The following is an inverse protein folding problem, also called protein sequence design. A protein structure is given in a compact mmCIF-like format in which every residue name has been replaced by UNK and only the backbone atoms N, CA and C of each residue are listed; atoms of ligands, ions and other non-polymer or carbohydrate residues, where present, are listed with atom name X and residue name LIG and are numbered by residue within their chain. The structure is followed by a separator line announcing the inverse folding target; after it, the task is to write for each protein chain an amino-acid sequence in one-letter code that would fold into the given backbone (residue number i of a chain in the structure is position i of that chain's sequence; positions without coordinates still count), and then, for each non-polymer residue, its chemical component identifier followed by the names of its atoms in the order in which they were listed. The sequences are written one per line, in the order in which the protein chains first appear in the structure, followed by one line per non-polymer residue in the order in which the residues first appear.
data_IF_871833372139
#
_entry.id   IF_871833372139
#
_cell.length_a   1.000
_cell.length_b   1.000
_cell.length_c   1.000
_cell.angle_alpha   90.00
_cell.angle_beta   90.00
_cell.angle_gamma   90.00
#
_symmetry.space_group_name_H-M   'P 1'
#
loop_
_entity.id
_entity.type
_entity.pdbx_description
1 polymer ?
#
# COMPACT_ATOMS: atom_id res chain seq x y z
N UNK A 1 -25.59 9.76 -26.67
CA UNK A 1 -26.87 9.70 -26.18
C UNK A 1 -27.77 9.01 -25.97
N UNK A 2 -28.82 10.87 -25.99
CA UNK A 2 -30.02 11.07 -25.71
C UNK A 2 -30.09 10.75 -24.07
N UNK A 3 -31.52 10.28 -24.87
CA UNK A 3 -32.51 9.52 -23.02
C UNK A 3 -32.23 8.08 -22.72
N UNK A 4 -31.53 7.43 -24.10
CA UNK A 4 -31.19 6.23 -23.94
C UNK A 4 -30.48 5.34 -23.25
N UNK A 5 -30.43 4.08 -23.46
CA UNK A 5 -29.87 2.54 -22.71
C UNK A 5 -28.63 2.35 -23.46
N UNK A 6 -27.61 2.09 -23.69
CA UNK A 6 -27.00 1.20 -24.37
C UNK A 6 -26.28 0.50 -23.97
N UNK A 7 -26.27 -1.02 -24.57
CA UNK A 7 -25.47 -1.96 -24.39
C UNK A 7 -24.11 -2.22 -24.63
N UNK A 8 -23.09 -3.04 -24.18
CA UNK A 8 -21.93 -3.33 -24.75
C UNK A 8 -21.09 -4.21 -24.22
N UNK A 9 -20.81 -5.49 -25.56
CA UNK A 9 -20.72 -6.32 -24.77
C UNK A 9 -19.67 -6.55 -24.22
N UNK A 10 -19.02 -7.32 -23.08
CA UNK A 10 -17.96 -7.71 -21.82
C UNK A 10 -16.70 -7.80 -22.53
N UNK A 11 -16.55 -8.44 -23.70
CA UNK A 11 -15.73 -9.09 -24.86
C UNK A 11 -15.14 -7.59 -25.13
N UNK A 12 -15.38 -6.42 -25.51
CA UNK A 12 -15.00 -5.46 -26.43
C UNK A 12 -13.85 -5.04 -25.75
N UNK A 13 -13.54 -3.88 -26.52
CA UNK A 13 -12.10 -2.92 -26.52
C UNK A 13 -12.49 -1.76 -25.60
N UNK A 14 -11.37 -1.21 -24.71
CA UNK A 14 -11.72 -0.22 -23.93
C UNK A 14 -12.38 0.54 -24.36
N UNK A 15 -13.44 1.39 -23.51
CA UNK A 15 -14.75 2.52 -23.75
C UNK A 15 -14.06 3.92 -23.33
N UNK A 16 -14.34 4.88 -24.08
CA UNK A 16 -14.10 6.20 -23.34
C UNK A 16 -15.63 6.78 -23.36
N UNK A 17 -15.62 7.19 -21.84
CA UNK A 17 -17.17 7.59 -21.68
C UNK A 17 -16.89 9.88 -21.74
N UNK A 18 -18.04 10.43 -22.74
CA UNK A 18 -17.37 11.59 -22.44
C UNK A 18 -18.57 12.31 -21.91
N UNK A 19 -18.76 12.86 -20.89
CA UNK A 19 -20.18 13.40 -19.68
C UNK A 19 -19.82 15.31 -19.91
N UNK A 20 -21.05 15.77 -19.60
CA UNK A 20 -21.14 17.30 -19.43
C UNK A 20 -20.65 17.39 -21.09
N UNK A 21 -21.44 17.38 -22.15
CA UNK A 21 -21.44 17.76 -23.93
C UNK A 21 -19.26 18.28 -24.13
N UNK A 22 -18.84 16.78 -23.46
CA UNK A 22 -17.18 16.23 -23.36
C UNK A 22 -16.57 17.05 -22.76
N UNK A 23 -16.92 17.89 -22.12
CA UNK A 23 -16.08 18.56 -20.86
C UNK A 23 -15.46 17.44 -20.24
N UNK A 24 -15.52 16.41 -19.86
CA UNK A 24 -14.81 15.59 -18.95
C UNK A 24 -15.45 14.10 -19.74
N UNK A 25 -13.79 13.64 -19.92
CA UNK A 25 -13.47 12.53 -20.37
C UNK A 25 -12.96 11.25 -19.54
N UNK A 26 -13.29 9.93 -19.63
CA UNK A 26 -13.35 9.24 -18.94
C UNK A 26 -12.70 7.83 -19.59
N UNK A 27 -12.02 7.05 -18.83
CA UNK A 27 -11.73 5.70 -20.24
C UNK A 27 -12.03 4.45 -18.84
N UNK A 28 -12.82 3.36 -19.69
CA UNK A 28 -12.67 2.10 -18.60
C UNK A 28 -12.15 1.09 -19.28
N UNK A 29 -11.86 0.57 -18.89
CA UNK A 29 -10.55 -0.47 -18.97
C UNK A 29 -10.74 -2.05 -18.57
N UNK A 30 -11.32 -3.04 -19.33
CA UNK A 30 -11.50 -4.31 -18.40
C UNK A 30 -9.75 -4.42 -17.31
N UNK A 31 -10.38 -4.67 -16.22
CA UNK A 31 -8.99 -4.54 -15.40
C UNK A 31 -8.47 -6.27 -15.33
N UNK A 32 -7.07 -6.31 -15.43
CA UNK A 32 -6.41 -7.41 -15.89
C UNK A 32 -4.95 -7.40 -15.13
N UNK A 33 -4.54 -8.72 -14.86
CA UNK A 33 -3.39 -9.12 -14.41
C UNK A 33 -2.39 -9.57 -15.09
N UNK A 34 -0.63 -9.71 -14.48
CA UNK A 34 -0.24 -10.35 -15.97
C UNK A 34 0.43 -11.36 -15.03
N UNK A 35 0.49 -12.38 -16.16
CA UNK A 35 1.25 -13.62 -15.57
C UNK A 35 2.34 -13.86 -15.73
N UNK A 36 3.25 -14.93 -14.94
CA UNK A 36 4.46 -15.05 -15.34
C UNK A 36 5.40 -14.71 -16.79
N UNK A 37 4.60 -14.95 -17.39
CA UNK A 37 5.26 -14.76 -19.41
C UNK A 37 4.58 -13.13 -19.52
N UNK A 38 4.38 -12.17 -18.62
CA UNK A 38 3.86 -11.19 -18.90
C UNK A 38 2.48 -10.79 -19.73
N UNK A 39 1.42 -12.05 -19.75
CA UNK A 39 0.41 -12.09 -20.86
C UNK A 39 -0.70 -11.59 -19.61
N UNK A 40 -1.67 -10.56 -20.23
CA UNK A 40 -2.65 -10.36 -19.56
C UNK A 40 -3.93 -11.24 -19.01
N UNK A 41 -3.96 -11.69 -18.30
CA UNK A 41 -5.46 -11.89 -17.74
C UNK A 41 -6.61 -11.28 -17.22
N UNK A 42 -7.73 -11.34 -17.49
CA UNK A 42 -8.96 -10.51 -17.65
C UNK A 42 -9.45 -11.29 -15.91
N UNK A 43 -9.77 -10.27 -15.16
CA UNK A 43 -10.05 -10.33 -13.83
C UNK A 43 -12.13 -10.11 -14.17
N UNK A 44 -13.24 -10.09 -14.86
CA UNK A 44 -14.05 -9.79 -14.84
C UNK A 44 -14.50 -8.52 -15.00
N UNK A 45 -13.39 -8.03 -13.85
CA UNK A 45 -14.19 -6.53 -13.68
C UNK A 45 -13.47 -5.42 -14.50
N UNK A 46 -13.84 -4.16 -14.23
CA UNK A 46 -13.28 -2.95 -15.19
C UNK A 46 -12.96 -1.97 -14.05
N UNK A 47 -12.27 -1.07 -14.41
CA UNK A 47 -12.01 0.24 -13.93
C UNK A 47 -11.66 1.08 -14.45
N UNK A 48 -12.15 2.40 -13.84
CA UNK A 48 -13.24 3.53 -14.93
C UNK A 48 -11.83 4.61 -14.63
N UNK A 49 -11.03 5.18 -15.06
CA UNK A 49 -9.90 5.97 -14.91
C UNK A 49 -9.94 7.41 -15.67
N UNK A 50 -9.75 8.59 -15.16
CA UNK A 50 -8.98 9.97 -15.64
C UNK A 50 -8.04 9.55 -16.96
N UNK A 51 -8.34 9.47 -17.97
CA UNK A 51 -6.89 9.85 -18.84
C UNK A 51 -6.11 10.98 -18.88
N UNK A 52 -6.32 11.87 -18.22
CA UNK A 52 -5.33 13.24 -18.29
C UNK A 52 -4.33 13.13 -16.93
N UNK A 53 -4.80 11.93 -16.07
CA UNK A 53 -4.19 11.78 -14.79
C UNK A 53 -3.77 10.90 -14.41
N UNK A 54 -4.43 9.48 -15.02
CA UNK A 54 -3.61 8.12 -15.43
C UNK A 54 -2.61 7.87 -15.42
N UNK A 55 -2.07 7.17 -14.69
CA UNK A 55 -0.31 7.03 -14.76
C UNK A 55 0.77 8.18 -15.30
N UNK A 56 0.62 9.55 -14.63
CA UNK A 56 1.23 10.60 -14.84
C UNK A 56 1.34 11.42 -13.74
N UNK A 57 0.51 10.94 -12.69
CA UNK A 57 0.22 11.20 -11.06
C UNK A 57 -0.47 10.13 -10.76
N UNK A 58 -0.55 10.58 -8.91
CA UNK A 58 -0.57 9.79 -8.41
C UNK A 58 -2.67 10.43 -8.18
N UNK A 59 -3.20 8.75 -9.05
CA UNK A 59 -5.02 9.60 -9.23
C UNK A 59 -5.46 8.13 -8.72
N UNK A 60 -6.65 7.55 -8.89
CA UNK A 60 -7.28 6.85 -8.38
C UNK A 60 -8.61 6.43 -9.73
N UNK A 61 -9.29 4.85 -9.02
CA UNK A 61 -10.32 5.46 -10.11
C UNK A 61 -11.70 4.22 -9.33
N UNK A 62 -12.44 3.98 -10.35
CA UNK A 62 -13.80 3.82 -9.37
C UNK A 62 -13.61 2.11 -10.19
N UNK A 63 -14.14 1.24 -9.54
CA UNK A 63 -13.62 -0.08 -9.74
C UNK A 63 -15.55 -0.55 -10.17
N UNK A 64 -15.90 -1.28 -11.18
CA UNK A 64 -17.12 -2.21 -11.41
C UNK A 64 -16.89 -3.47 -11.62
N UNK A 65 -17.54 -3.95 -10.43
CA UNK A 65 -17.00 -4.88 -10.33
C UNK A 65 -18.41 -6.08 -11.25
N UNK A 66 -18.63 -7.38 -10.86
CA UNK A 66 -19.55 -7.96 -11.79
C UNK A 66 -20.67 -8.07 -10.81
N UNK A 67 -21.90 -8.14 -11.31
CA UNK A 67 -23.14 -7.65 -10.89
C UNK A 67 -23.38 -6.34 -9.82
N UNK A 68 -22.43 -5.50 -10.23
CA UNK A 68 -22.49 -4.07 -9.69
C UNK A 68 -23.19 -2.92 -10.39
N UNK A 69 -22.71 -1.85 -9.84
CA UNK A 69 -23.19 -0.71 -10.69
C UNK A 69 -22.26 0.68 -10.34
N UNK A 70 -22.02 1.94 -10.96
CA UNK A 70 -21.41 2.47 -10.17
C UNK A 70 -22.16 3.99 -11.12
N UNK A 71 -23.04 5.20 -10.25
CA UNK A 71 -23.57 6.32 -10.63
C UNK A 71 -22.31 7.30 -10.65
N UNK A 72 -22.20 7.76 -12.22
CA UNK A 72 -21.52 8.85 -11.65
C UNK A 72 -21.83 10.01 -12.01
N UNK A 73 -21.16 10.98 -11.26
CA UNK A 73 -21.92 12.64 -11.38
C UNK A 73 -21.21 13.33 -10.32
N UNK A 74 -21.46 15.24 -10.17
CA UNK A 74 -20.59 15.67 -8.85
C UNK A 74 -21.61 15.40 -8.02
N UNK A 75 -22.26 14.78 -7.35
CA UNK A 75 -22.81 14.57 -6.32
C UNK A 75 -21.99 13.79 -5.36
N UNK A 76 -20.95 12.96 -6.16
CA UNK A 76 -19.91 11.96 -5.13
C UNK A 76 -18.56 12.90 -4.74
N UNK A 77 -18.38 13.55 -3.68
CA UNK A 77 -17.81 14.05 -3.36
C UNK A 77 -15.72 13.53 -3.51
N UNK A 78 -15.84 11.98 -3.49
CA UNK A 78 -14.94 11.17 -4.15
C UNK A 78 -14.65 10.75 -5.24
N UNK A 79 -15.59 10.81 -6.21
CA UNK A 79 -15.22 10.96 -7.32
C UNK A 79 -14.98 12.60 -7.63
N UNK A 80 -15.60 13.86 -7.25
CA UNK A 80 -14.60 14.88 -7.64
C UNK A 80 -13.64 14.74 -7.56
N UNK A 81 -12.53 14.31 -6.07
CA UNK A 81 -11.31 14.19 -6.35
C UNK A 81 -10.46 13.47 -7.14
N UNK A 82 -11.41 12.30 -7.44
CA UNK A 82 -10.73 11.37 -8.55
C UNK A 82 -10.91 12.28 -9.94
N UNK A 83 -11.42 12.86 -10.17
CA UNK A 83 -12.22 12.72 -11.92
C UNK A 83 -12.22 14.24 -12.00
N UNK A 84 -11.98 15.50 -10.99
CA UNK A 84 -11.87 16.73 -11.25
C UNK A 84 -13.19 17.04 -12.26
N UNK A 85 -14.77 16.88 -11.73
CA UNK A 85 -15.53 17.19 -12.36
C UNK A 85 -15.98 18.50 -13.18
N UNK A 86 -15.57 19.38 -14.37
CA UNK A 86 -16.15 20.29 -14.42
C UNK A 86 -17.91 20.42 -14.61
N UNK A 87 -18.38 21.89 -14.11
CA UNK A 87 -19.54 22.63 -14.02
C UNK A 87 -20.68 21.84 -14.65
N UNK A 88 -20.19 21.13 -16.29
CA UNK A 88 -20.94 20.76 -17.23
C UNK A 88 -21.48 19.52 -16.50
N UNK A 89 -21.28 18.92 -15.63
CA UNK A 89 -21.11 17.11 -15.26
C UNK A 89 -22.45 17.57 -14.15
N UNK A 90 -24.01 17.35 -14.41
CA UNK A 90 -24.49 16.97 -12.87
C UNK A 90 -24.58 16.20 -12.28
N UNK A 91 -25.08 16.30 -11.11
CA UNK A 91 -24.74 15.58 -9.86
C UNK A 91 -25.29 14.28 -9.90
N UNK A 92 -25.97 13.79 -10.75
CA UNK A 92 -26.53 12.36 -11.44
C UNK A 92 -26.16 11.94 -12.99
N UNK A 93 -25.46 12.26 -13.39
CA UNK A 93 -24.68 12.53 -15.14
C UNK A 93 -25.30 10.71 -15.57
N UNK A 94 -24.35 9.94 -15.09
CA UNK A 94 -24.45 8.63 -16.07
C UNK A 94 -24.69 7.35 -15.03
N UNK A 95 -24.92 6.07 -15.29
CA UNK A 95 -25.31 5.25 -14.34
C UNK A 95 -24.69 3.79 -15.24
N UNK A 96 -23.09 3.24 -14.89
CA UNK A 96 -22.86 2.21 -15.58
C UNK A 96 -23.45 0.98 -14.88
N UNK A 97 -23.54 -0.17 -14.96
CA UNK A 97 -24.36 -1.58 -14.84
C UNK A 97 -23.24 -2.87 -15.56
N UNK A 98 -22.50 -3.58 -14.62
CA UNK A 98 -22.14 -4.75 -14.89
C UNK A 98 -23.50 -5.66 -14.98
N UNK A 99 -24.19 -6.01 -16.47
CA UNK A 99 -24.61 -6.87 -16.75
C UNK A 99 -23.99 -8.44 -16.92
N UNK A 100 -24.99 -8.96 -16.97
CA UNK A 100 -24.29 -10.76 -17.33
C UNK A 100 -23.48 -10.67 -18.43
N UNK A 101 -23.45 -10.38 -19.31
CA UNK A 101 -23.38 -10.25 -20.80
C UNK A 101 -23.02 -9.03 -21.17
N UNK A 102 -23.49 -8.51 -20.60
CA UNK A 102 -22.49 -6.79 -21.05
C UNK A 102 -22.86 -5.38 -20.56
N UNK A 103 -21.97 -4.92 -20.43
CA UNK A 103 -21.93 -3.33 -19.60
C UNK A 103 -23.26 -2.43 -19.89
N UNK A 104 -24.51 -2.05 -19.09
CA UNK A 104 -25.33 -1.17 -19.21
C UNK A 104 -24.74 0.49 -19.36
N UNK A 105 -24.89 1.22 -20.25
CA UNK A 105 -24.95 2.65 -19.45
C UNK A 105 -26.30 3.22 -19.91
N UNK A 106 -26.73 3.59 -18.77
CA UNK A 106 -27.75 4.59 -18.65
C UNK A 106 -27.58 5.75 -18.34
N UNK A 107 -28.16 6.95 -19.19
CA UNK A 107 -27.52 8.42 -18.99
C UNK A 107 -28.85 8.28 -18.42
N UNK A 108 -28.70 9.91 -17.54
CA UNK A 108 -29.29 10.43 -16.58
C UNK A 108 -29.40 11.54 -16.85
N UNK A 109 -28.42 12.54 -17.56
CA UNK A 109 -28.56 14.02 -17.75
C UNK A 109 -28.86 14.62 -19.24
N UNK A 110 -28.92 15.51 -19.26
CA UNK A 110 -29.72 16.33 -20.49
C UNK A 110 -28.43 16.78 -21.16
N UNK A 111 -27.62 17.51 -20.31
CA UNK A 111 -26.24 17.48 -20.69
C UNK A 111 -25.13 16.71 -21.77
N UNK A 112 -26.04 15.94 -22.02
CA UNK A 112 -25.23 15.07 -23.20
C UNK A 112 -23.99 13.84 -22.64
N UNK A 113 -24.22 12.58 -22.68
CA UNK A 113 -23.49 11.59 -22.35
C UNK A 113 -23.14 11.38 -24.24
N UNK A 114 -21.72 10.91 -24.18
CA UNK A 114 -21.29 10.09 -25.16
C UNK A 114 -20.33 8.58 -24.85
N UNK A 115 -20.38 7.72 -26.04
CA UNK A 115 -19.22 6.06 -25.73
C UNK A 115 -18.83 6.26 -26.78
N UNK A 116 -17.60 5.86 -26.55
CA UNK A 116 -16.85 5.55 -27.64
C UNK A 116 -15.46 4.68 -27.39
N UNK A 117 -14.70 4.08 -28.50
CA UNK A 117 -13.66 3.00 -28.39
C UNK A 117 -12.44 4.12 -27.27
N UNK A 118 -12.26 4.07 -26.39
CA UNK A 118 -11.26 4.13 -25.51
C UNK A 118 -9.49 3.55 -26.56
N UNK A 119 -8.19 4.40 -26.91
CA UNK A 119 -7.03 3.83 -26.52
C UNK A 119 -6.71 2.76 -25.80
N UNK A 120 -6.02 1.76 -26.17
CA UNK A 120 -5.74 0.79 -25.28
C UNK A 120 -4.43 0.82 -24.66
N UNK A 121 -4.41 0.49 -23.61
CA UNK A 121 -3.30 0.75 -22.62
C UNK A 121 -1.82 0.43 -23.58
N UNK A 122 -0.86 1.37 -23.30
CA UNK A 122 0.57 1.63 -23.89
C UNK A 122 1.74 0.47 -22.86
N UNK A 123 1.83 -1.16 -23.72
CA UNK A 123 2.42 -1.84 -22.70
C UNK A 123 4.34 -1.53 -22.95
N UNK A 124 4.58 -0.83 -23.66
CA UNK A 124 5.72 -0.35 -23.78
C UNK A 124 6.09 0.46 -22.64
N UNK A 125 5.14 1.61 -21.82
CA UNK A 125 5.43 2.06 -20.90
C UNK A 125 5.34 1.43 -19.45
N UNK A 126 4.51 0.38 -19.14
CA UNK A 126 4.85 -0.52 -18.35
C UNK A 126 6.21 -1.28 -18.11
N UNK A 127 6.45 -1.94 -19.64
CA UNK A 127 7.94 -2.59 -19.56
C UNK A 127 8.96 -1.38 -19.35
N UNK A 128 8.92 -0.22 -19.91
CA UNK A 128 10.19 1.11 -19.04
C UNK A 128 10.43 1.03 -17.29
N UNK A 129 8.84 1.04 -16.91
CA UNK A 129 8.87 0.86 -15.84
C UNK A 129 9.51 -0.09 -14.83
N UNK A 130 9.18 -1.79 -15.24
CA UNK A 130 9.71 -2.66 -14.93
C UNK A 130 11.29 -2.61 -15.21
N UNK A 131 12.22 -2.35 -16.20
CA UNK A 131 13.68 -2.06 -16.12
C UNK A 131 13.64 -0.74 -15.56
N UNK A 132 12.98 0.18 -15.29
CA UNK A 132 13.60 1.07 -14.45
C UNK A 132 13.74 0.38 -12.54
N UNK A 133 12.97 -0.17 -12.10
CA UNK A 133 12.51 -1.05 -11.21
C UNK A 133 14.36 -2.21 -11.07
N UNK A 134 14.24 -2.79 -11.74
CA UNK A 134 15.56 -3.66 -12.57
C UNK A 134 16.55 -2.76 -12.05
N UNK A 135 16.92 -1.39 -12.34
CA UNK A 135 17.69 -0.47 -12.16
C UNK A 135 18.15 -0.12 -10.57
N UNK A 136 17.09 -0.03 -10.15
CA UNK A 136 16.80 0.70 -8.90
C UNK A 136 17.41 -0.65 -7.74
N UNK A 137 17.11 -1.96 -8.37
CA UNK A 137 16.95 -2.97 -7.87
C UNK A 137 18.56 -3.69 -7.74
N UNK A 138 19.69 -2.59 -8.72
CA UNK A 138 20.64 -3.32 -9.11
C UNK A 138 21.30 -4.53 -9.70
N UNK A 139 19.84 -5.22 -10.25
CA UNK A 139 19.47 -6.42 -11.30
C UNK A 139 18.33 -6.99 -11.08
N UNK A 140 18.63 -8.14 -11.51
CA UNK A 140 17.62 -9.21 -10.91
C UNK A 140 16.94 -9.20 -9.98
N UNK A 141 15.69 -9.66 -9.71
CA UNK A 141 15.27 -9.77 -8.73
C UNK A 141 15.52 -11.03 -8.15
N UNK A 142 16.55 -11.03 -7.17
CA UNK A 142 17.22 -12.14 -6.58
C UNK A 142 17.78 -12.29 -4.92
N UNK A 143 18.25 -12.56 -4.60
CA UNK A 143 18.96 -12.66 -3.18
C UNK A 143 19.92 -11.79 -3.28
N UNK A 144 20.68 -11.05 -2.21
CA UNK A 144 22.38 -11.10 -2.80
C UNK A 144 23.01 -11.96 -2.56
N UNK A 145 24.13 -11.59 -2.94
CA UNK A 145 25.36 -12.51 -1.84
C UNK A 145 25.91 -11.72 -0.65
N UNK A 146 26.32 -12.68 0.20
CA UNK A 146 26.46 -12.67 2.04
C UNK A 146 27.16 -11.08 2.09
N UNK A 147 28.40 -10.70 1.09
CA UNK A 147 29.05 -9.63 1.33
C UNK A 147 28.16 -8.33 1.17
N UNK A 148 27.97 -8.21 -0.05
CA UNK A 148 26.75 -7.14 -0.74
C UNK A 148 25.16 -7.25 0.40
N UNK A 149 25.07 -8.16 1.02
CA UNK A 149 23.66 -7.81 1.91
C UNK A 149 24.60 -7.26 2.92
N UNK A 150 25.56 -7.40 3.66
CA UNK A 150 26.41 -7.21 4.84
C UNK A 150 26.13 -5.81 4.81
N UNK A 151 26.69 -4.91 3.65
CA UNK A 151 27.60 -3.60 2.96
C UNK A 151 26.24 -3.00 3.06
N UNK A 152 25.24 -3.50 2.80
CA UNK A 152 23.74 -2.61 2.65
C UNK A 152 23.60 -3.03 3.75
N UNK A 153 23.10 -3.60 4.88
CA UNK A 153 22.49 -3.02 5.75
C UNK A 153 23.40 -2.42 6.74
N UNK A 154 24.48 -2.58 6.65
CA UNK A 154 25.57 -1.50 7.51
C UNK A 154 25.35 -0.08 6.98
N UNK A 155 24.98 0.04 5.57
CA UNK A 155 24.55 1.48 5.21
C UNK A 155 23.05 1.92 5.54
N UNK A 156 22.07 0.98 5.51
CA UNK A 156 21.09 1.39 6.00
C UNK A 156 20.71 1.62 7.15
N UNK A 157 21.50 1.43 8.10
CA UNK A 157 21.86 1.08 10.03
C UNK A 157 22.31 2.65 10.00
N UNK A 158 23.52 3.03 9.29
CA UNK A 158 24.15 3.74 9.28
C UNK A 158 22.90 5.12 9.06
N UNK A 159 22.57 5.19 7.71
CA UNK A 159 21.55 6.22 7.38
C UNK A 159 20.23 6.30 8.29
N UNK A 160 19.52 5.00 9.29
CA UNK A 160 18.68 5.12 10.54
C UNK A 160 19.05 5.94 11.50
N UNK A 161 19.62 5.95 11.90
CA UNK A 161 20.53 6.84 12.89
C UNK A 161 20.79 8.36 13.02
N UNK A 162 20.17 9.11 11.48
CA UNK A 162 19.63 10.18 11.25
C UNK A 162 18.45 9.74 10.24
N UNK A 163 18.12 9.09 10.43
CA UNK A 163 16.40 9.52 9.62
C UNK A 163 15.65 10.53 10.04
N UNK A 164 15.68 11.30 8.59
CA UNK A 164 14.81 12.83 8.73
C UNK A 164 13.16 12.66 9.18
N UNK A 165 12.50 13.03 9.44
CA UNK A 165 11.17 13.50 9.68
C UNK A 165 11.23 12.62 11.66
N UNK A 166 11.86 12.14 11.73
CA UNK A 166 11.58 11.90 12.77
C UNK A 166 12.42 12.58 13.94
N UNK A 167 11.76 12.70 15.04
CA UNK A 167 12.08 13.66 16.98
C UNK A 167 13.03 12.88 17.24
N UNK A 168 14.26 13.86 17.35
CA UNK A 168 15.20 13.27 18.60
C UNK A 168 14.85 12.62 19.39
N UNK A 169 15.45 11.62 20.14
CA UNK A 169 15.25 11.12 21.83
C UNK A 169 15.98 12.06 22.32
N UNK A 170 15.91 11.96 23.64
CA UNK A 170 17.26 12.52 25.25
C UNK A 170 18.23 11.80 24.67
N UNK A 171 18.60 10.83 24.30
CA UNK A 171 20.01 10.15 23.72
C UNK A 171 20.36 10.89 22.62
N UNK A 172 19.62 11.71 21.74
CA UNK A 172 20.13 12.45 20.16
C UNK A 172 19.70 11.41 18.58
N UNK A 173 19.27 10.43 19.36
CA UNK A 173 18.64 9.63 18.51
C UNK A 173 17.26 9.68 17.81
N UNK A 174 17.34 9.10 16.40
CA UNK A 174 15.47 9.10 16.54
C UNK A 174 14.74 8.19 17.11
N UNK A 175 13.51 9.15 17.01
CA UNK A 175 12.39 8.02 18.29
C UNK A 175 11.92 7.81 17.94
N UNK A 176 10.47 6.91 18.25
CA UNK A 176 9.18 5.98 17.59
C UNK A 176 8.69 6.44 17.16
N UNK A 177 8.49 7.83 17.26
CA UNK A 177 7.62 9.01 16.22
C UNK A 177 8.45 9.19 14.48
N UNK A 178 7.45 9.28 13.52
CA UNK A 178 7.53 9.33 12.17
C UNK A 178 6.88 10.45 11.75
N UNK A 179 6.85 12.20 11.75
CA UNK A 179 6.09 13.13 11.09
C UNK A 179 6.57 13.41 10.07
N UNK A 180 5.67 13.44 9.25
CA UNK A 180 5.79 13.50 7.97
C UNK A 180 4.93 14.99 7.33
N UNK A 181 5.70 15.71 6.45
CA UNK A 181 4.86 16.56 5.96
C UNK A 181 3.84 16.21 5.33
N UNK A 182 2.58 17.43 5.33
CA UNK A 182 1.14 17.47 4.71
C UNK A 182 1.59 17.82 3.08
N UNK A 183 3.07 18.29 2.60
CA UNK A 183 3.12 18.38 1.08
C UNK A 183 3.18 17.11 0.41
N UNK A 184 3.68 15.77 1.30
CA UNK A 184 4.59 14.38 0.67
C UNK A 184 2.98 13.72 0.33
N UNK A 185 2.74 13.27 -0.61
CA UNK A 185 1.47 11.95 -0.26
C UNK A 185 1.86 10.78 -0.29
N UNK A 186 0.81 10.24 1.00
CA UNK A 186 1.72 8.92 1.30
C UNK A 186 1.30 7.96 0.35
N UNK A 187 1.90 6.62 0.77
CA UNK A 187 1.78 5.65 -0.05
C UNK A 187 1.79 4.40 1.25
N UNK A 188 0.53 4.18 1.68
CA UNK A 188 0.47 2.95 2.77
C UNK A 188 0.22 1.85 2.59
N UNK A 189 1.66 1.23 3.13
CA UNK A 189 0.83 -0.60 3.09
C UNK A 189 1.36 -1.56 4.01
N UNK A 190 0.61 -2.28 4.80
CA UNK A 190 0.73 -3.18 6.01
C UNK A 190 0.81 -4.23 5.83
N UNK A 191 1.63 -5.18 6.46
CA UNK A 191 1.91 -6.86 6.61
C UNK A 191 2.10 -7.13 5.20
N UNK A 192 3.12 -7.08 4.44
CA UNK A 192 3.66 -7.65 3.49
C UNK A 192 4.17 -9.31 3.45
N UNK A 193 4.58 -9.56 4.35
CA UNK A 193 4.56 -11.17 4.66
C UNK A 193 5.33 -11.76 3.47
N UNK A 194 6.21 -11.23 3.24
CA UNK A 194 7.09 -11.81 2.20
C UNK A 194 7.01 -11.68 0.97
N UNK A 195 5.85 -11.12 0.48
CA UNK A 195 5.20 -11.03 -0.89
C UNK A 195 5.73 -10.02 -1.88
N UNK A 196 6.69 -10.61 -1.98
CA UNK A 196 7.60 -9.83 -3.34
C UNK A 196 7.09 -9.27 -4.35
N UNK A 197 6.39 -10.09 -5.17
CA UNK A 197 5.09 -9.29 -6.21
C UNK A 197 4.31 -8.36 -5.65
N UNK A 198 3.99 -8.10 -4.63
CA UNK A 198 3.45 -7.13 -3.88
C UNK A 198 3.64 -6.06 -4.12
N UNK A 199 5.31 -6.09 -3.25
CA UNK A 199 5.86 -4.58 -3.20
C UNK A 199 6.17 -4.35 -4.65
N UNK A 200 6.33 -5.24 -5.66
CA UNK A 200 6.33 -4.64 -7.11
C UNK A 200 5.43 -3.84 -7.73
N UNK A 201 4.13 -4.79 -7.65
CA UNK A 201 2.75 -4.61 -7.62
C UNK A 201 2.60 -2.83 -7.48
N UNK A 202 2.91 -2.64 -5.94
CA UNK A 202 2.46 -0.96 -5.49
C UNK A 202 3.48 0.01 -6.46
N UNK A 203 4.73 -0.81 -6.35
CA UNK A 203 5.51 0.65 -7.14
C UNK A 203 5.23 0.32 -8.36
N UNK A 204 4.74 -0.44 -9.11
CA UNK A 204 4.34 -0.28 -10.68
C UNK A 204 3.45 0.31 -11.09
N UNK A 205 2.62 0.63 -10.18
CA UNK A 205 1.28 1.30 -10.07
C UNK A 205 1.03 2.62 -9.89
N UNK A 206 -0.20 3.39 -10.46
CA UNK A 206 -0.51 4.75 -10.69
C UNK A 206 0.37 5.95 -10.24
N UNK A 207 1.33 5.85 -10.57
CA UNK A 207 2.88 6.38 -10.73
C UNK A 207 3.16 6.18 -9.48
N UNK A 208 3.44 5.75 -8.84
CA UNK A 208 3.61 5.96 -7.55
C UNK A 208 5.14 5.56 -7.56
N UNK A 209 6.00 4.97 -7.97
CA UNK A 209 7.51 4.98 -8.42
C UNK A 209 7.79 6.78 -8.94
N UNK A 210 6.81 6.83 -9.70
CA UNK A 210 7.37 8.47 -10.24
C UNK A 210 7.38 9.42 -8.95
N UNK A 211 6.28 9.20 -8.27
CA UNK A 211 6.18 10.60 -7.60
C UNK A 211 7.23 10.35 -5.92
N UNK A 212 7.75 8.96 -6.38
CA UNK A 212 8.65 8.95 -4.82
C UNK A 212 10.30 9.79 -5.44
N UNK A 213 10.63 9.33 -6.93
CA UNK A 213 11.54 9.94 -7.25
C UNK A 213 11.87 11.32 -7.78
N UNK A 214 10.58 11.83 -7.53
CA UNK A 214 10.08 13.16 -7.74
C UNK A 214 10.34 13.31 -6.45
N UNK A 215 9.96 13.28 -5.41
CA UNK A 215 10.31 13.93 -3.67
C UNK A 215 8.74 14.26 -3.55
N UNK A 216 7.70 13.77 -3.86
CA UNK A 216 6.30 14.52 -3.95
C UNK A 216 5.34 13.21 -3.17
N UNK A 217 5.91 12.08 -3.12
CA UNK A 217 5.43 10.72 -2.31
C UNK A 217 5.87 10.28 -1.54
N UNK A 218 5.70 9.15 -0.84
CA UNK A 218 6.54 8.54 0.60
C UNK A 218 5.69 7.14 0.40
N UNK A 219 6.72 6.43 0.27
CA UNK A 219 6.26 4.76 0.76
C UNK A 219 6.73 4.57 1.92
N UNK A 220 5.65 4.06 2.74
CA UNK A 220 5.74 3.64 4.64
C UNK A 220 4.70 2.58 4.40
N UNK A 221 5.76 1.91 4.71
CA UNK A 221 5.42 0.11 5.29
C UNK A 221 5.13 0.02 6.90
N UNK A 222 3.89 -0.35 7.08
CA UNK A 222 3.60 -0.22 8.64
C UNK A 222 3.72 -2.01 9.27
N UNK A 223 5.08 -2.40 9.02
CA UNK A 223 5.25 -3.31 9.81
C UNK A 223 5.22 -5.16 8.88
N UNK A 224 5.78 -5.93 9.82
CA UNK A 224 5.53 -7.08 8.95
C UNK A 224 5.26 -7.10 7.79
N UNK A 225 6.65 -7.03 7.46
CA UNK A 225 7.74 -7.20 5.75
C UNK A 225 7.99 -8.85 5.38
N UNK A 226 8.13 -9.02 6.81
CA UNK A 226 8.91 -10.52 6.75
C UNK A 226 7.86 -11.49 7.07
N UNK A 227 8.62 -13.10 7.18
CA UNK A 227 7.77 -14.19 7.32
C UNK A 227 6.42 -14.40 6.72
N UNK A 228 6.47 -15.26 5.33
CA UNK A 228 5.80 -16.12 4.22
C UNK A 228 4.27 -16.27 5.46
N UNK A 229 3.04 -16.00 5.16
CA UNK A 229 2.07 -16.13 5.57
C UNK A 229 1.06 -17.24 4.43
N UNK A 230 1.94 -17.77 3.75
CA UNK A 230 1.35 -19.00 2.88
C UNK A 230 0.79 -19.99 3.34
N UNK A 231 -0.50 -20.83 3.12
CA UNK A 231 -0.47 -22.07 3.63
C UNK A 231 0.57 -23.01 2.97
N UNK A 232 1.68 -23.82 3.91
CA UNK A 232 3.30 -24.61 3.35
C UNK A 232 4.46 -24.05 3.60
N UNK A 233 3.92 -22.50 3.54
CA UNK A 233 5.49 -21.75 3.67
C UNK A 233 5.74 -21.20 4.79
N UNK A 234 5.46 -21.07 5.80
CA UNK A 234 5.29 -20.51 7.09
C UNK A 234 7.05 -20.57 7.72
N UNK A 235 8.01 -21.69 7.55
CA UNK A 235 8.93 -22.19 7.42
C UNK A 235 10.04 -21.62 6.27
N UNK A 236 9.50 -21.00 5.40
CA UNK A 236 10.32 -20.41 4.43
C UNK A 236 10.68 -18.78 4.25
N UNK A 237 11.99 -18.57 4.77
CA UNK A 237 12.80 -17.47 5.24
C UNK A 237 13.63 -17.00 3.71
N UNK A 238 13.65 -17.44 3.01
CA UNK A 238 14.25 -16.95 1.71
C UNK A 238 13.70 -15.39 1.14
N UNK A 239 12.37 -16.05 0.79
CA UNK A 239 11.68 -15.00 0.36
C UNK A 239 11.35 -13.21 1.13
N UNK A 240 11.68 -13.93 2.52
CA UNK A 240 12.15 -12.62 3.75
C UNK A 240 13.06 -12.05 3.52
N UNK A 241 14.49 -13.17 3.47
CA UNK A 241 15.37 -11.77 2.91
C UNK A 241 15.35 -11.45 1.98
N UNK A 242 15.11 -11.47 0.89
CA UNK A 242 14.66 -11.06 -0.89
C UNK A 242 14.35 -10.11 -0.36
N UNK A 243 12.91 -9.61 0.58
CA UNK A 243 12.19 -8.86 0.85
C UNK A 243 12.44 -7.57 1.56
N UNK A 244 13.82 -8.17 2.29
CA UNK A 244 14.72 -6.61 3.12
C UNK A 244 15.79 -6.81 2.32
N UNK A 245 16.08 -7.38 1.31
CA UNK A 245 17.76 -6.73 0.38
C UNK A 245 16.52 -6.00 -0.49
N UNK A 246 15.19 -5.52 -1.10
CA UNK A 246 14.66 -4.70 -1.93
C UNK A 246 14.16 -3.61 -0.60
N UNK A 247 13.63 -3.70 0.48
CA UNK A 247 13.52 -2.89 1.37
C UNK A 247 14.48 -1.82 1.19
N UNK A 248 15.82 -2.66 1.59
CA UNK A 248 16.85 -1.53 2.00
C UNK A 248 17.33 -0.80 0.73
N UNK A 249 17.33 -1.43 -0.14
CA UNK A 249 18.15 -1.09 -1.57
C UNK A 249 17.30 0.02 -1.66
N UNK A 250 15.49 -0.01 -1.43
CA UNK A 250 14.74 1.06 -1.34
C UNK A 250 15.36 2.17 -0.71
N UNK A 251 15.52 1.98 0.42
CA UNK A 251 15.84 3.03 1.70
C UNK A 251 16.99 3.57 0.75
N UNK A 252 17.98 2.88 0.65
CA UNK A 252 19.52 3.86 0.31
C UNK A 252 18.91 4.63 -1.25
N UNK A 253 18.35 4.45 -1.99
CA UNK A 253 18.18 4.99 -3.09
C UNK A 253 17.01 5.89 -2.72
N UNK A 254 16.28 6.22 -1.73
CA UNK A 254 15.06 7.20 -1.51
C UNK A 254 14.79 6.92 -0.16
N UNK A 255 16.30 7.96 0.28
CA UNK A 255 16.12 7.94 2.07
C UNK A 255 15.33 8.88 2.55
N UNK A 256 14.59 9.91 1.73
CA UNK A 256 13.74 11.35 2.38
C UNK A 256 12.19 10.55 2.15
N UNK A 257 11.72 9.20 1.06
CA UNK A 257 10.87 8.95 0.52
C UNK A 257 10.11 7.37 0.94
N UNK A 258 11.23 6.62 1.58
CA UNK A 258 10.94 5.74 1.86
C UNK A 258 10.95 5.00 3.80
N UNK A 259 10.01 4.59 3.83
CA UNK A 259 10.08 5.06 5.63
C UNK A 259 9.22 3.20 5.63
N UNK A 260 10.14 2.51 6.79
CA UNK A 260 9.60 1.25 7.51
C UNK A 260 9.26 1.61 8.91
N UNK A 261 8.24 1.38 9.40
CA UNK A 261 7.73 0.74 10.43
C UNK A 261 8.09 -0.33 11.25
N UNK A 262 7.86 -0.34 12.55
CA UNK A 262 8.19 -1.47 13.41
C UNK A 262 6.59 -2.28 13.32
N UNK A 263 6.96 -3.67 12.98
CA UNK A 263 5.51 -4.47 13.25
C UNK A 263 5.99 -5.68 14.34
N UNK A 264 4.97 -6.84 14.85
CA UNK A 264 5.31 -7.84 15.53
C UNK A 264 6.22 -8.62 14.58
N UNK A 265 6.33 -8.63 13.35
CA UNK A 265 7.24 -10.43 12.97
C UNK A 265 9.00 -9.32 12.78
N UNK A 266 8.75 -7.63 12.65
CA UNK A 266 10.18 -7.56 13.08
C UNK A 266 10.71 -7.57 14.24
N UNK A 267 11.28 -8.86 14.29
CA UNK A 267 12.25 -9.18 15.80
C UNK A 267 12.78 -11.02 15.45
N UNK A 268 13.56 -11.25 16.67
CA UNK A 268 13.92 -13.04 16.80
C UNK A 268 13.33 -13.22 17.68
N UNK A 269 12.09 -12.91 18.58
CA UNK A 269 11.39 -12.86 19.52
C UNK A 269 11.13 -14.51 19.30
N UNK A 270 10.93 -15.03 20.56
CA UNK A 270 11.07 -16.77 20.90
C UNK A 270 9.26 -16.99 20.90
N UNK A 271 8.33 -15.55 21.24
CA UNK A 271 7.41 -15.33 21.16
C UNK A 271 6.03 -15.18 19.78
N UNK A 272 7.18 -14.70 18.92
CA UNK A 272 6.81 -15.33 17.65
C UNK A 272 6.42 -16.31 17.50
N UNK A 273 5.19 -16.64 16.88
CA UNK A 273 4.64 -18.14 16.50
C UNK A 273 3.68 -17.97 15.62
N UNK A 274 3.56 -18.46 15.01
CA UNK A 274 2.32 -18.72 13.76
C UNK A 274 2.19 -20.22 13.65
N UNK A 275 0.95 -20.56 13.90
CA UNK A 275 0.27 -22.12 14.02
C UNK A 275 1.39 -23.52 14.67
N UNK A 276 2.22 -22.99 16.00
CA UNK A 276 3.45 -23.51 16.53
C UNK A 276 4.64 -23.51 15.69
N UNK A 277 5.05 -23.04 14.82
CA UNK A 277 6.10 -22.46 14.06
C UNK A 277 7.05 -21.16 14.73
N UNK A 278 7.98 -21.55 15.60
CA UNK A 278 8.48 -20.27 15.95
C UNK A 278 9.41 -19.64 14.90
N UNK A 279 8.52 -18.76 14.03
CA UNK A 279 9.23 -17.90 13.42
C UNK A 279 10.36 -16.98 13.22
N UNK A 280 10.64 -16.85 14.84
CA UNK A 280 11.34 -15.44 15.05
C UNK A 280 12.63 -16.46 15.04
N UNK A 281 12.74 -17.44 15.76
CA UNK A 281 13.63 -18.57 16.36
C UNK A 281 14.42 -19.05 14.63
N UNK A 282 13.67 -19.25 13.78
CA UNK A 282 14.14 -19.74 12.21
C UNK A 282 14.60 -18.75 11.56
N UNK A 283 13.92 -17.70 11.94
CA UNK A 283 14.53 -16.34 11.10
C UNK A 283 15.97 -15.82 11.76
N UNK A 284 15.98 -16.09 12.82
CA UNK A 284 17.77 -15.99 13.72
C UNK A 284 18.52 -16.88 13.14
N UNK A 285 18.13 -18.24 13.04
CA UNK A 285 18.54 -18.85 12.63
C UNK A 285 19.59 -19.47 10.88
N UNK A 286 18.21 -18.85 10.11
CA UNK A 286 18.36 -18.78 8.38
C UNK A 286 19.68 -17.62 8.20
N UNK A 287 19.18 -16.85 8.98
CA UNK A 287 20.34 -15.08 8.67
C UNK A 287 21.85 -15.86 9.26
N UNK A 288 21.58 -16.77 10.54
CA UNK A 288 22.85 -16.63 10.92
C UNK A 288 23.90 -17.81 9.70
N UNK A 289 23.19 -19.04 9.46
CA UNK A 289 23.49 -19.88 8.54
C UNK A 289 23.58 -19.20 7.25
N UNK A 290 22.70 -18.60 6.22
CA UNK A 290 23.03 -17.72 5.17
C UNK A 290 24.15 -16.78 5.06
N UNK A 291 24.15 -15.55 5.91
CA UNK A 291 24.59 -14.24 5.84
C UNK A 291 25.62 -14.28 6.68
N UNK A 292 25.58 -14.80 8.20
CA UNK A 292 26.44 -15.00 9.43
C UNK A 292 25.97 -13.87 10.20
N UNK A 293 26.24 -14.56 11.12
CA UNK A 293 26.92 -14.16 12.85
C UNK A 293 26.40 -12.07 12.53
N UNK A 294 27.73 -11.84 11.98
CA UNK A 294 27.65 -10.23 11.85
C UNK A 294 26.41 -9.32 11.16
N UNK A 295 25.93 -10.14 10.41
CA UNK A 295 24.41 -9.98 9.62
C UNK A 295 22.93 -9.96 10.34
N UNK A 296 23.21 -10.92 11.21
CA UNK A 296 22.09 -11.15 12.26
C UNK A 296 22.21 -9.92 13.43
N UNK A 297 23.12 -9.86 13.81
CA UNK A 297 23.40 -8.40 14.72
C UNK A 297 22.99 -6.95 14.07
N UNK A 298 23.65 -7.00 12.65
CA UNK A 298 23.30 -5.86 12.01
C UNK A 298 21.12 -6.00 11.41
N UNK A 299 20.78 -7.02 11.39
CA UNK A 299 19.46 -7.04 11.39
C UNK A 299 18.94 -7.20 13.03
N UNK A 300 19.32 -7.11 14.03
CA UNK A 300 19.30 -6.70 14.98
C UNK A 300 18.54 -5.00 15.71
N UNK A 301 19.76 -4.86 15.28
CA UNK A 301 20.23 -2.76 15.17
C UNK A 301 19.18 -2.56 13.98
N UNK A 302 19.30 -3.04 12.81
CA UNK A 302 18.69 -2.16 12.39
C UNK A 302 16.38 -2.19 12.81
N UNK A 303 16.02 -3.86 13.55
CA UNK A 303 15.09 -3.54 13.88
C UNK A 303 14.57 -2.78 14.98
N UNK A 304 15.91 -2.36 15.96
CA UNK A 304 15.59 -1.48 16.67
C UNK A 304 15.70 0.01 16.34
N UNK A 305 16.09 0.24 15.65
CA UNK A 305 15.83 1.65 14.84
C UNK A 305 14.87 2.18 14.36
N UNK A 306 13.85 0.78 13.94
CA UNK A 306 13.03 1.62 13.36
C UNK A 306 11.87 1.86 13.92
N UNK A 307 10.93 3.58 13.32
CA UNK A 307 9.97 4.30 14.22
C UNK A 307 8.93 2.98 14.22
N UNK A 308 7.25 3.67 14.90
CA UNK A 308 6.50 2.55 15.94
C UNK A 308 5.27 3.41 15.47
N UNK A 309 5.32 4.44 14.91
CA UNK A 309 4.36 5.24 14.85
C UNK A 309 4.24 6.52 13.40
N UNK A 310 3.30 6.49 12.61
CA UNK A 310 3.51 7.66 11.52
C UNK A 310 2.60 8.49 11.53
N UNK A 311 2.78 9.78 11.52
CA UNK A 311 1.41 10.73 11.53
C UNK A 311 2.13 11.87 10.49
N UNK A 312 0.86 12.82 9.99
CA UNK A 312 0.81 14.13 9.40
C UNK A 312 -0.67 14.40 9.54
N UNK A 313 -0.57 15.29 8.56
CA UNK A 313 -1.97 16.27 9.27
C UNK A 313 -2.99 15.41 8.85
N UNK A 314 -2.73 14.44 7.59
CA UNK A 314 -4.25 13.89 6.66
C UNK A 314 -4.20 12.86 7.20
N UNK A 315 -3.15 11.61 8.13
CA UNK A 315 -3.44 10.45 8.38
C UNK A 315 -2.64 10.60 9.45
N UNK A 316 -2.90 8.88 10.12
CA UNK A 316 -1.97 8.66 11.24
C UNK A 316 -1.97 6.78 11.04
N UNK A 317 -0.57 6.02 11.55
CA UNK A 317 -1.00 4.68 10.84
C UNK A 317 0.15 4.23 12.15
N UNK A 318 0.51 2.95 12.65
CA UNK A 318 0.94 2.16 13.48
C UNK A 318 0.74 0.77 13.10
N UNK A 319 1.53 0.00 13.23
CA UNK A 319 1.45 -1.16 12.99
C UNK A 319 0.13 -2.21 13.34
N UNK A 320 0.00 -2.22 14.83
CA UNK A 320 -1.19 -3.31 15.12
C UNK A 320 -2.75 -2.42 15.66
N UNK A 321 -1.99 -1.40 16.66
CA UNK A 321 -3.11 -0.82 17.27
C UNK A 321 -2.64 0.63 17.87
N UNK A 322 -3.62 1.33 18.24
CA UNK A 322 -3.67 2.79 19.26
C UNK A 322 -3.05 2.34 20.42
N UNK A 323 -2.22 2.99 21.33
CA UNK A 323 -2.43 3.26 22.38
C UNK A 323 -3.95 2.63 23.55
N UNK A 324 -3.47 1.72 24.19
CA UNK A 324 -4.72 1.82 25.56
C UNK A 324 -4.54 2.04 26.73
N UNK A 325 -2.86 2.56 27.20
CA UNK A 325 -2.70 3.35 28.27
C UNK A 325 -2.80 4.75 27.54
N UNK A 326 -2.82 5.89 28.82
CA UNK A 326 -2.43 7.19 28.50
C UNK A 326 -1.23 7.76 27.81
N UNK A 327 -1.04 8.13 26.63
CA UNK A 327 0.08 8.42 25.88
C UNK A 327 0.44 9.91 25.66
N UNK A 328 1.31 10.62 25.32
CA UNK A 328 1.31 12.02 24.67
C UNK A 328 2.93 11.92 23.88
N UNK A 329 2.56 12.53 22.87
CA UNK A 329 4.10 12.87 21.50
C UNK A 329 5.22 12.81 22.52
N UNK A 330 5.69 13.13 23.68
CA UNK A 330 6.89 12.83 24.10
C UNK A 330 7.43 11.42 24.63
N UNK A 331 6.03 10.64 25.43
CA UNK A 331 6.04 9.10 25.28
C UNK A 331 6.73 8.46 23.96
N UNK A 332 6.16 8.94 22.69
CA UNK A 332 6.49 8.53 21.26
C UNK A 332 7.61 9.00 21.00
N UNK A 333 8.22 10.22 21.01
CA UNK A 333 9.84 10.16 20.96
C UNK A 333 10.42 9.05 21.65
N UNK A 334 9.90 9.53 22.97
CA UNK A 334 11.37 8.86 24.10
C UNK A 334 10.65 7.38 24.37
N UNK A 335 10.15 6.56 23.10
CA UNK A 335 9.49 5.20 23.32
C UNK A 335 10.63 3.95 23.68
N UNK A 336 11.98 4.38 23.60
CA UNK A 336 12.98 3.49 24.55
C UNK A 336 12.58 3.09 25.96
N UNK A 337 12.34 4.25 26.73
CA UNK A 337 11.60 4.46 27.90
C UNK A 337 10.25 3.94 28.48
N UNK A 338 9.61 2.72 26.98
CA UNK A 338 8.16 2.72 27.30
C UNK A 338 8.26 1.34 26.26
N UNK A 339 8.69 0.72 27.33
CA UNK A 339 8.39 -0.70 26.52
C UNK A 339 7.06 -1.75 26.25
N UNK A 340 6.70 -0.77 27.06
CA UNK A 340 4.86 -1.66 27.53
C UNK A 340 4.37 -0.71 26.02
N UNK A 341 4.43 0.39 25.65
CA UNK A 341 3.70 1.11 24.68
C UNK A 341 4.50 0.66 23.46
N UNK A 342 5.29 -0.09 23.38
CA UNK A 342 6.27 -1.06 22.37
C UNK A 342 5.11 -1.91 21.62
N UNK A 343 5.05 -3.11 22.88
CA UNK A 343 3.70 -4.45 23.09
C UNK A 343 2.46 -3.61 22.84
N UNK A 344 2.00 -2.69 23.01
CA UNK A 344 0.87 -1.96 22.63
C UNK A 344 0.30 -1.55 21.25
N UNK A 345 1.58 -1.03 20.48
CA UNK A 345 1.82 -0.65 19.73
C UNK A 345 1.67 -1.67 18.23
N UNK A 346 1.98 -2.78 18.62
CA UNK A 346 2.75 -3.81 17.56
C UNK A 346 1.90 -5.02 17.83
N UNK A 347 1.47 -5.28 18.75
CA UNK A 347 0.94 -6.62 19.20
C UNK A 347 -0.71 -6.47 19.39
N UNK A 348 -1.32 -5.68 19.90
CA UNK A 348 -2.90 -5.38 20.35
C UNK A 348 -4.16 -5.65 18.86
N UNK A 349 -4.84 -5.70 19.93
CA UNK A 349 -6.32 -6.18 18.57
C UNK A 349 -7.22 -5.02 19.18
N UNK A 350 -8.15 -5.58 18.07
CA UNK A 350 -9.32 -4.16 18.33
C UNK A 350 -10.16 -5.05 19.61
N UNK A 351 -10.92 -4.89 20.29
CA UNK A 351 -11.43 -5.60 21.37
C UNK A 351 -12.73 -6.19 20.43
N UNK A 352 -13.71 -7.36 21.16
CA UNK A 352 -14.77 -7.92 20.22
C UNK A 352 -15.11 -9.13 21.47
N UNK A 353 -16.66 -9.27 21.25
CA UNK A 353 -17.04 -10.24 21.97
C UNK A 353 -16.30 -11.49 22.87
N UNK A 354 -15.50 -12.10 21.46
CA UNK A 354 -14.78 -13.04 21.34
C UNK A 354 -13.07 -12.97 21.29
N UNK A 355 -13.10 -11.46 22.12
CA UNK A 355 -11.35 -11.52 22.07
C UNK A 355 -11.67 -10.01 23.25
N UNK A 356 -12.17 -10.62 24.60
CA UNK A 356 -12.21 -8.98 25.43
C UNK A 356 -11.16 -8.19 25.86
N UNK A 357 -10.30 -8.89 25.60
CA UNK A 357 -8.73 -7.80 25.78
C UNK A 357 -8.83 -7.13 24.35
N UNK A 358 -7.78 -6.11 24.01
CA UNK A 358 -7.71 -4.88 23.00
C UNK A 358 -7.85 -3.41 23.43
N UNK A 359 -7.78 -2.37 22.08
CA UNK A 359 -8.21 -1.60 21.66
C UNK A 359 -9.87 -1.02 21.77
N UNK A 360 -10.15 0.22 22.16
CA UNK A 360 -11.66 0.11 21.97
C UNK A 360 -11.74 2.08 20.94
N UNK A 361 -12.98 2.16 20.66
CA UNK A 361 -13.45 3.60 20.34
C UNK A 361 -12.68 4.66 20.85
N UNK A 362 -12.74 4.64 22.10
CA UNK A 362 -11.91 5.98 22.93
C UNK A 362 -10.70 5.91 22.71
N UNK A 363 -9.79 4.77 22.56
CA UNK A 363 -8.42 4.93 22.19
C UNK A 363 -7.86 4.96 21.43
N UNK A 364 -8.77 4.97 19.93
CA UNK A 364 -8.56 5.70 18.31
C UNK A 364 -8.74 7.06 18.95
N UNK A 365 -9.72 7.63 19.50
CA UNK A 365 -9.62 9.15 19.68
C UNK A 365 -8.97 9.29 20.59
N UNK A 366 -8.37 9.32 21.68
CA UNK A 366 -7.21 9.58 22.52
C UNK A 366 -6.10 9.55 21.66
N UNK A 367 -6.28 8.73 20.63
CA UNK A 367 -4.64 8.37 19.96
C UNK A 367 -4.42 9.71 18.83
N UNK A 368 -5.57 10.04 17.63
CA UNK A 368 -5.83 10.98 17.27
C UNK A 368 -5.29 12.59 18.30
N UNK A 369 -5.99 12.13 19.44
CA UNK A 369 -5.61 13.91 20.44
C UNK A 369 -4.31 13.97 20.73
N UNK A 370 -3.94 12.53 21.39
CA UNK A 370 -2.30 12.79 21.38
C UNK A 370 -0.92 13.43 19.89
N UNK A 371 -1.86 12.77 18.73
CA UNK A 371 -0.75 13.02 17.54
C UNK A 371 -1.61 14.12 17.21
N UNK A 372 -2.32 15.28 17.68
CA UNK A 372 -2.30 16.53 17.56
C UNK A 372 -3.33 16.93 15.80
N UNK A 373 -4.20 15.53 15.65
CA UNK A 373 -4.45 15.81 14.39
C UNK A 373 -6.04 15.49 14.36
N UNK A 374 -7.14 16.13 13.31
CA UNK A 374 -8.35 15.75 13.80
C UNK A 374 -9.35 14.73 13.98
N UNK A 375 -9.81 14.71 14.78
CA UNK A 375 -11.40 13.40 14.91
C UNK A 375 -11.36 13.07 13.62
N UNK A 376 -11.48 13.51 12.68
CA UNK A 376 -11.68 12.87 10.73
C UNK A 376 -10.66 12.13 10.19
N UNK A 377 -9.18 12.54 10.81
CA UNK A 377 -8.14 11.81 10.67
C UNK A 377 -7.87 10.26 10.74
N UNK A 378 -7.66 9.84 9.24
CA UNK A 378 -7.82 8.39 9.08
C UNK A 378 -6.99 7.75 9.88
N UNK A 379 -7.01 6.77 10.77
CA UNK A 379 -6.25 5.95 11.31
C UNK A 379 -6.17 4.34 10.87
N UNK A 380 -4.62 3.98 10.35
CA UNK A 380 -4.88 2.96 9.57
C UNK A 380 -3.59 2.16 10.09
N UNK A 381 -4.13 0.95 10.55
CA UNK A 381 -3.42 -0.42 11.40
C UNK A 381 -3.66 -1.96 10.30
N UNK A 382 -2.38 -2.02 10.64
CA UNK A 382 -2.14 -3.64 9.93
C UNK A 382 -2.64 -4.97 11.06
N UNK A 383 -1.98 -5.72 11.02
CA UNK A 383 -1.95 -6.55 12.34
C UNK A 383 -3.20 -7.86 12.33
N UNK A 384 -4.05 -7.21 12.13
CA UNK A 384 -5.77 -7.92 11.95
C UNK A 384 -6.57 -8.36 11.06
N UNK A 385 -6.00 -8.68 9.97
CA UNK A 385 -6.75 -8.64 8.48
C UNK A 385 -7.99 -9.83 9.50
N UNK A 386 -9.38 -8.97 8.73
CA UNK A 386 -10.52 -9.58 9.61
C UNK A 386 -11.02 -11.07 8.57
N UNK A 387 -10.58 -11.37 7.37
CA UNK A 387 -10.53 -12.30 6.73
C UNK A 387 -9.33 -12.73 5.45
N UNK A 388 -9.12 -13.89 5.17
CA UNK A 388 -8.52 -14.13 4.06
C UNK A 388 -8.59 -13.62 2.78
N UNK A 389 -9.51 -13.18 2.59
CA UNK A 389 -9.77 -13.14 0.81
C UNK A 389 -9.47 -11.38 0.82
N UNK A 390 -9.84 -10.73 1.29
CA UNK A 390 -9.70 -9.09 1.61
C UNK A 390 -8.06 -8.44 1.74
N UNK A 391 -8.02 -7.74 1.26
CA UNK A 391 -6.63 -6.22 2.01
C UNK A 391 -7.39 -5.25 2.75
N UNK A 392 -8.65 -4.34 2.57
CA UNK A 392 -8.88 -3.81 3.23
C UNK A 392 -10.45 -3.34 4.21
N UNK A 393 -10.08 -3.04 4.88
CA UNK A 393 -11.51 -2.93 5.74
C UNK A 393 -11.98 -2.06 6.41
N UNK A 394 -12.69 -1.34 6.10
CA UNK A 394 -13.42 0.43 6.36
C UNK A 394 -13.89 0.54 7.81
N UNK A 395 -13.59 1.81 8.56
CA UNK A 395 -14.78 2.07 9.53
C UNK A 395 -14.97 0.82 10.67
N UNK A 396 -13.55 0.33 10.19
CA UNK A 396 -13.65 -1.50 11.38
C UNK A 396 -14.65 -1.09 13.10
N UNK A 397 -15.45 -2.03 13.48
CA UNK A 397 -16.28 -2.19 14.16
C UNK A 397 -17.12 -0.77 14.70
N UNK A 398 -17.38 -0.40 13.46
CA UNK A 398 -17.93 1.06 13.40
C UNK A 398 -17.45 2.42 13.63
N UNK A 399 -16.06 2.15 14.13
CA UNK A 399 -15.05 3.50 14.25
C UNK A 399 -15.29 4.30 12.87
N UNK A 400 -15.76 5.59 12.73
CA UNK A 400 -15.38 6.28 12.00
C UNK A 400 -13.91 6.49 11.54
N UNK A 401 -13.24 6.58 10.57
CA UNK A 401 -12.42 6.62 9.70
C UNK A 401 -10.70 5.86 9.96
N UNK A 402 -11.48 4.85 10.97
CA UNK A 402 -10.40 3.85 11.64
C UNK A 402 -10.46 2.58 10.56
N UNK A 403 -9.07 2.04 9.85
CA UNK A 403 -9.07 1.65 9.10
C UNK A 403 -8.15 0.47 9.05
N UNK A 404 -8.25 -1.44 8.78
CA UNK A 404 -7.67 -2.19 8.87
C UNK A 404 -7.07 -2.74 7.42
N UNK A 405 -5.27 -2.49 6.95
CA UNK A 405 -4.81 -2.63 5.76
C UNK A 405 -4.17 -4.27 5.98
N UNK A 406 -4.02 -4.80 4.92
CA UNK A 406 -3.08 -6.15 4.37
C UNK A 406 -2.55 -6.18 3.24
N UNK A 407 -1.40 -6.28 3.32
CA UNK A 407 -0.76 -6.04 1.46
C UNK A 407 -0.43 -6.91 1.11
N UNK A 408 -0.98 -8.36 2.42
CA UNK A 408 0.15 -9.78 1.60
C UNK A 408 -0.86 -10.74 0.84
N UNK A 409 -1.97 -10.35 0.52
CA UNK A 409 -2.85 -11.40 -0.12
C UNK A 409 -2.50 -11.94 -1.60
N UNK A 410 -2.31 -12.89 -2.06
CA UNK A 410 -1.56 -13.29 -2.95
C UNK A 410 -2.01 -13.06 -4.45
N UNK A 411 -3.17 -12.10 -4.42
CA UNK A 411 -4.36 -12.21 -5.58
C UNK A 411 -3.99 -10.85 -6.07
N UNK A 412 -4.07 -10.26 -5.00
CA UNK A 412 -4.59 -8.79 -4.92
C UNK A 412 -3.85 -8.15 -3.24
N UNK A 413 -3.48 -6.79 -3.79
CA UNK A 413 -2.39 -6.03 -2.92
C UNK A 413 -3.07 -4.89 -2.65
N UNK A 414 -3.56 -4.55 -1.07
CA UNK A 414 -4.11 -3.12 -0.57
C UNK A 414 -3.35 -2.03 -0.47
N UNK A 415 -3.44 -0.73 -0.84
CA UNK A 415 -2.73 0.36 -0.25
C UNK A 415 -3.76 1.58 -0.17
N UNK A 416 -3.50 2.06 1.05
CA UNK A 416 -3.44 3.63 1.07
C UNK A 416 -2.95 4.69 0.56
N UNK A 417 -3.94 5.58 -0.22
CA UNK A 417 -3.17 6.84 -0.71
C UNK A 417 -3.66 7.83 -0.68
N UNK A 418 -3.14 9.28 -0.82
CA UNK A 418 -4.22 10.71 -0.94
C UNK A 418 -4.42 11.10 -2.72
N UNK A 419 -5.36 11.65 -2.48
CA UNK A 419 -6.28 12.04 -3.92
C UNK A 419 -6.49 13.30 -3.21
N UNK A 420 -5.74 14.42 -4.08
CA UNK A 420 -6.36 15.76 -3.79
C UNK A 420 -5.99 15.55 -2.14
N UNK A 421 -7.36 15.80 -1.39
CA UNK A 421 -7.40 16.06 0.28
C UNK A 421 -7.81 14.50 0.75
N UNK A 422 -8.29 13.79 -0.06
CA UNK A 422 -9.12 12.43 0.58
C UNK A 422 -7.95 11.59 0.84
N UNK A 423 -7.61 10.67 1.82
CA UNK A 423 -7.00 9.16 2.01
C UNK A 423 -8.17 8.15 1.39
N UNK A 424 -7.67 7.62 0.26
CA UNK A 424 -8.09 6.70 -0.50
C UNK A 424 -7.63 5.19 -0.54
N UNK A 425 -8.59 4.27 -0.17
CA UNK A 425 -8.23 2.99 -0.62
C UNK A 425 -8.03 2.15 -2.17
N UNK A 426 -6.74 1.88 -2.23
CA UNK A 426 -7.09 1.10 -3.66
C UNK A 426 -6.21 -0.27 -3.24
N UNK A 427 -6.90 -1.07 -3.95
CA UNK A 427 -6.61 -2.13 -4.19
C UNK A 427 -5.97 -2.72 -5.99
N UNK A 428 -5.25 -3.62 -6.18
CA UNK A 428 -4.54 -3.90 -7.48
C UNK A 428 -4.53 -5.31 -7.45
N UNK A 429 -4.59 -6.19 -8.82
CA UNK A 429 -4.02 -7.15 -9.00
C UNK A 429 -2.77 -7.27 -8.86
N UNK A 430 -2.43 -8.91 -8.08
CA UNK A 430 -1.08 -9.02 -8.06
C UNK A 430 -0.53 -9.28 -9.60
N UNK A 431 0.63 -8.44 -10.20
CA UNK A 431 1.32 -9.23 -11.68
C UNK A 431 2.70 -9.90 -10.90
N UNK A 432 2.35 -10.63 -11.82
CA UNK A 432 3.81 -11.66 -11.50
C UNK A 432 5.33 -11.38 -12.29
N UNK A 433 5.47 -10.53 -11.14
CA UNK A 433 6.75 -9.06 -11.65
C UNK A 433 7.95 -9.75 -11.10
N UNK A 434 8.30 -10.16 -10.57
CA UNK A 434 9.54 -11.40 -10.35
C UNK A 434 10.13 -11.98 -11.21
N UNK A 435 8.97 -13.00 -11.92
CA UNK A 435 9.48 -13.61 -13.40
C UNK A 435 9.71 -12.59 -14.60
N UNK A 436 8.86 -11.57 -14.56
CA UNK A 436 8.75 -10.58 -15.56
C UNK A 436 10.07 -9.67 -15.93
N UNK A 437 10.54 -9.58 -14.54
CA UNK A 437 11.37 -8.28 -14.49
C UNK A 437 12.70 -9.13 -14.56
N UNK A 438 12.71 -10.25 -14.29
CA UNK A 438 13.84 -11.12 -14.13
C UNK A 438 14.11 -11.80 -15.43
N UNK A 439 12.61 -12.27 -16.34
CA UNK A 439 13.07 -12.28 -17.73
C UNK A 439 13.90 -10.85 -18.51
N UNK A 440 14.48 -10.04 -18.34
CA UNK A 440 14.82 -8.90 -19.33
C UNK A 440 16.13 -9.14 -19.34
N UNK A 441 16.28 -9.09 -20.48
CA UNK A 441 18.63 -9.19 -20.69
C UNK A 441 18.79 -8.28 -19.79
N UNK A 442 20.48 -8.54 -19.79
CA UNK A 442 21.22 -7.89 -19.18
C UNK A 442 21.26 -6.08 -19.99
N UNK A 443 21.26 -5.43 -19.19
CA UNK A 443 20.85 -3.75 -20.11
C UNK A 443 22.53 -4.16 -20.77
N UNK A 444 22.87 -3.97 -22.16
CA UNK A 444 23.61 -3.65 -22.31
C UNK A 444 24.78 -2.47 -21.15
N UNK A 445 25.66 -2.87 -21.66
CA UNK A 445 26.90 -2.66 -20.18
C UNK A 445 27.68 -1.13 -20.87
#
# INVERSE_FOLDING_TARGET
MGTSKVRVPLGGLPIEISLGLNDKRLHLYPETRLNGRGEPVRLGSFILVDPSAHRRRISGFLRLTPRSWLSLGSADMLQKELFDYPAAVDDEHLVLIHGRDALVFRNLSDAGTRIGPAPAEDGWLRERLWRRLREIFGGPIALLPKDEAMQLIEEVNRLLRKEIYRPLDERGLPGGLLLLPSKLTPIIVADMHAQIDNLLTILSQNAFLDAIEQGTAVLVIIGDAVHSEIDGQLREMESSMLMMDLIFRLKLHFPEQVFYLRGNHDSFSEDMSKDGIPQGLLWARELGERRGTAYLKAMEEFYRLLPYVVASKDFAACHAAPPTSKVDVEMLVQIHRHPRLVIELINNRLQRPNRPQGYRRRDVKRFRQCLQVSPETPLIVGHTPINREDTLWLNVDGIANHHVLFSANPDQVGVFTRIGNTMVPLRYPVDALTSIINSFDPAPG
#
